data_IF_534880066336
#
_entry.id   IF_534880066336
#
_cell.length_a   1.000
_cell.length_b   1.000
_cell.length_c   1.000
_cell.angle_alpha   90.00
_cell.angle_beta   90.00
_cell.angle_gamma   90.00
#
_symmetry.space_group_name_H-M   'P 1'
#
loop_
_entity.id
_entity.type
_entity.pdbx_description
1 polymer ?
#
# COMPACT_ATOMS: atom_id res chain seq x y z
N UNK A 1 -15.59 12.76 22.37
CA UNK A 1 -16.20 12.98 21.14
C UNK A 1 -15.69 11.97 20.50
N UNK A 2 -16.31 11.35 19.67
CA UNK A 2 -15.83 10.05 18.91
C UNK A 2 -15.49 10.57 17.43
N UNK A 3 -14.15 10.30 17.22
CA UNK A 3 -13.33 10.68 15.84
C UNK A 3 -13.89 10.13 14.66
N UNK A 4 -14.50 10.88 13.93
CA UNK A 4 -15.32 10.23 12.37
C UNK A 4 -13.78 10.12 11.68
N UNK A 5 -13.36 8.83 12.09
CA UNK A 5 -12.28 8.67 10.37
C UNK A 5 -12.60 9.22 8.98
N UNK A 6 -12.87 10.28 8.46
CA UNK A 6 -13.17 10.46 6.88
C UNK A 6 -12.62 9.16 6.08
N UNK A 7 -13.32 8.57 5.57
CA UNK A 7 -13.18 7.14 5.09
C UNK A 7 -12.61 7.52 3.33
N UNK A 8 -13.03 8.66 3.14
CA UNK A 8 -13.08 9.38 1.48
C UNK A 8 -11.57 9.99 1.17
N UNK A 9 -10.42 9.21 1.67
CA UNK A 9 -8.98 9.74 0.97
C UNK A 9 -8.77 9.38 -0.40
N UNK A 10 -8.79 9.57 -1.15
CA UNK A 10 -8.96 9.64 -2.64
C UNK A 10 -7.02 9.84 -2.97
N UNK A 11 -6.15 9.08 -3.19
CA UNK A 11 -4.88 9.53 -3.50
C UNK A 11 -4.38 9.04 -4.52
N UNK A 12 -5.71 9.20 -5.63
CA UNK A 12 -5.32 9.12 -7.22
C UNK A 12 -4.31 10.07 -7.97
N UNK A 13 -4.25 11.46 -7.43
CA UNK A 13 -3.35 12.40 -7.93
C UNK A 13 -2.17 12.03 -6.90
N UNK A 14 -1.82 11.25 -6.28
CA UNK A 14 -0.38 10.90 -5.71
C UNK A 14 0.65 10.07 -5.89
N UNK A 15 1.56 10.36 -6.26
CA UNK A 15 3.03 8.82 -5.93
C UNK A 15 3.23 9.07 -4.57
N UNK A 16 3.51 7.66 -4.29
CA UNK A 16 3.69 7.39 -3.06
C UNK A 16 5.06 6.64 -2.81
N UNK A 17 6.36 6.97 -2.62
CA UNK A 17 7.21 5.90 -2.14
C UNK A 17 7.42 5.95 -0.64
N UNK A 18 7.32 4.65 -0.44
CA UNK A 18 7.24 3.95 0.99
C UNK A 18 8.66 2.86 1.24
N UNK A 19 9.37 3.33 1.83
CA UNK A 19 10.68 2.63 1.97
C UNK A 19 10.64 1.73 3.00
N UNK A 20 11.08 0.56 3.50
CA UNK A 20 11.35 -0.17 4.63
C UNK A 20 10.19 -1.38 4.58
N UNK A 21 9.07 -1.54 3.62
CA UNK A 21 7.53 -1.87 3.58
C UNK A 21 7.56 -3.44 3.47
N UNK A 22 9.50 -3.90 3.36
CA UNK A 22 8.86 -5.44 2.99
C UNK A 22 8.68 -6.18 3.84
N UNK A 23 8.16 -5.67 5.46
CA UNK A 23 7.86 -6.34 6.67
C UNK A 23 7.12 -5.40 7.72
N UNK A 24 6.87 -6.09 8.71
CA UNK A 24 6.48 -5.57 9.72
C UNK A 24 5.09 -3.90 9.31
N UNK A 25 5.40 -2.81 10.46
CA UNK A 25 4.60 -1.76 10.03
C UNK A 25 4.42 -1.31 8.62
N UNK A 26 5.96 -1.25 7.81
CA UNK A 26 5.97 -0.78 6.51
C UNK A 26 4.89 -1.51 5.50
N UNK A 27 5.18 -3.04 5.75
CA UNK A 27 3.95 -4.06 4.98
C UNK A 27 2.66 -3.46 5.08
N UNK A 28 2.14 -3.33 6.14
CA UNK A 28 0.70 -2.98 6.96
C UNK A 28 0.18 -1.52 5.98
N UNK A 29 1.39 -0.16 6.37
CA UNK A 29 0.87 0.70 5.97
C UNK A 29 1.05 0.72 4.27
N UNK A 30 1.80 -0.27 3.74
CA UNK A 30 1.83 -0.53 1.95
C UNK A 30 0.46 -1.12 1.82
N UNK A 31 0.02 -2.08 2.21
CA UNK A 31 -1.65 -2.50 1.80
C UNK A 31 -2.76 -1.79 1.96
N UNK A 32 -2.65 -0.46 3.42
CA UNK A 32 -3.77 0.18 3.19
C UNK A 32 -3.25 1.70 2.39
N UNK A 33 -2.32 2.04 1.82
CA UNK A 33 -1.97 3.00 1.60
C UNK A 33 -2.80 2.52 -0.23
N UNK A 34 -2.18 1.47 -0.89
CA UNK A 34 -2.90 0.46 -1.56
C UNK A 34 -4.56 0.65 -2.52
N UNK A 35 -4.62 0.63 -1.10
CA UNK A 35 -6.25 0.59 -0.67
C UNK A 35 -6.88 1.97 -0.84
N UNK A 36 -6.61 3.43 -0.97
CA UNK A 36 -6.53 4.53 -0.98
C UNK A 36 -6.73 4.89 -2.73
N UNK A 37 -6.38 4.11 -3.32
CA UNK A 37 -6.20 4.31 -5.04
C UNK A 37 -5.18 5.36 -5.42
N UNK A 38 -4.10 5.05 -4.68
CA UNK A 38 -2.65 5.76 -5.40
C UNK A 38 -2.72 6.16 -6.62
N UNK A 39 -2.11 7.00 -6.90
CA UNK A 39 -1.57 7.85 -8.75
C UNK A 39 -0.40 6.07 -8.99
N UNK A 40 0.22 5.61 -7.80
CA UNK A 40 1.40 4.83 -7.83
C UNK A 40 1.83 4.76 -6.48
N UNK A 41 2.42 3.75 -6.42
CA UNK A 41 2.87 3.12 -5.06
C UNK A 41 4.26 2.08 -5.13
N UNK A 42 5.21 3.17 -4.79
CA UNK A 42 6.48 2.49 -5.25
C UNK A 42 7.22 1.98 -4.04
N UNK A 43 7.67 0.44 -4.00
CA UNK A 43 8.09 0.23 -2.63
C UNK A 43 9.44 -0.48 -2.91
N UNK A 44 10.50 0.42 -2.62
CA UNK A 44 11.89 -0.29 -2.73
C UNK A 44 12.58 -1.17 -1.68
N UNK A 45 12.35 -2.46 -2.71
CA UNK A 45 13.19 -3.21 -1.24
C UNK A 45 14.72 -4.12 -1.99
N UNK A 46 15.53 -4.16 -0.94
CA UNK A 46 17.05 -4.38 -1.14
C UNK A 46 16.89 -6.08 -1.44
N UNK A 47 15.70 -6.86 -0.89
CA UNK A 47 15.50 -8.15 -1.15
C UNK A 47 14.55 -8.63 -2.03
N UNK A 48 14.91 -8.97 -3.42
CA UNK A 48 13.72 -9.10 -4.64
C UNK A 48 12.76 -10.26 -4.11
N UNK A 49 13.10 -11.55 -3.58
CA UNK A 49 12.04 -12.30 -2.82
C UNK A 49 11.11 -11.77 -1.81
N UNK A 50 11.36 -10.98 -1.25
CA UNK A 50 10.56 -10.26 0.15
C UNK A 50 9.54 -8.95 -0.23
N UNK A 51 10.48 -8.51 -1.73
CA UNK A 51 9.54 -7.45 -2.44
C UNK A 51 8.53 -8.13 -3.18
N UNK A 52 9.01 -9.24 -3.82
CA UNK A 52 7.71 -10.36 -4.35
C UNK A 52 6.44 -10.61 -3.47
N UNK A 53 7.22 -11.24 -2.22
CA UNK A 53 6.13 -11.34 -1.53
C UNK A 53 5.06 -10.42 -1.01
N UNK A 54 5.91 -9.34 -0.37
CA UNK A 54 4.78 -8.16 -0.43
C UNK A 54 3.58 -7.27 -1.13
N UNK A 55 4.10 -7.64 -3.04
CA UNK A 55 3.36 -7.13 -3.75
C UNK A 55 2.19 -8.42 -4.04
N UNK A 56 2.38 -9.37 -3.76
CA UNK A 56 1.13 -10.54 -3.55
C UNK A 56 0.67 -10.72 -2.57
N UNK A 57 0.79 -10.50 -1.21
CA UNK A 57 0.24 -9.75 0.08
C UNK A 57 -0.39 -8.76 -0.47
N UNK A 58 -0.64 -7.54 -0.90
CA UNK A 58 -1.09 -6.49 -1.38
C UNK A 58 -2.04 -6.58 -2.48
N UNK A 59 -1.95 -7.47 -3.44
CA UNK A 59 -2.65 -8.35 -4.27
C UNK A 59 -3.76 -8.97 -3.97
N UNK A 60 -3.58 -9.93 -3.09
CA UNK A 60 -4.94 -10.84 -2.83
C UNK A 60 -5.46 -10.04 -1.30
N UNK A 61 -4.75 -8.81 -0.90
CA UNK A 61 -5.56 -8.10 -0.15
C UNK A 61 -6.71 -7.43 -0.39
N UNK A 62 -6.47 -6.75 -1.75
CA UNK A 62 -7.28 -5.61 -2.13
C UNK A 62 -8.35 -6.19 -3.05
N UNK A 63 -8.52 -7.51 -3.39
CA UNK A 63 -9.69 -7.74 -4.06
C UNK A 63 -10.49 -7.18 -5.29
N UNK A 64 -9.91 -6.38 -5.64
CA UNK A 64 -10.02 -5.55 -7.16
C UNK A 64 -8.83 -5.08 -7.48
N UNK A 65 -7.68 -6.11 -8.15
CA UNK A 65 -6.35 -6.08 -8.80
C UNK A 65 -6.86 -5.40 -10.64
N UNK A 66 -7.68 -4.65 -10.50
CA UNK A 66 -7.96 -4.24 -11.97
C UNK A 66 -7.93 -2.60 -12.10
N UNK A 67 -6.87 -1.62 -11.68
CA UNK A 67 -7.09 -0.32 -12.51
C UNK A 67 -5.50 -0.08 -13.22
#
# INVERSE_FOLDING_TARGET
>A
MPVKLNNNYDLSKHVIILTGATDGIGKIVARILAGFNPKKLILPARNKEKGNNLLEYIKSSNGHANN
#
